data_IF_234761336290
#
_entry.id   IF_234761336290
#
_cell.length_a   1.000
_cell.length_b   1.000
_cell.length_c   1.000
_cell.angle_alpha   90.00
_cell.angle_beta   90.00
_cell.angle_gamma   90.00
#
_symmetry.space_group_name_H-M   'P 1'
#
loop_
_entity.id
_entity.type
_entity.pdbx_description
1 polymer ?
#
# COMPACT_ATOMS: atom_id res chain seq x y z
N UNK A 1 13.60 -35.16 -0.35
CA UNK A 1 14.58 -33.15 -0.36
C UNK A 1 13.89 -33.53 -1.82
N UNK A 2 12.72 -32.86 -2.13
CA UNK A 2 12.02 -32.55 -3.80
C UNK A 2 13.74 -31.05 -4.00
N UNK A 3 14.15 -31.31 -5.16
CA UNK A 3 14.68 -30.52 -6.02
C UNK A 3 13.69 -29.34 -5.89
N UNK A 4 13.74 -28.18 -5.64
CA UNK A 4 13.09 -26.82 -5.97
C UNK A 4 13.33 -26.50 -7.29
N UNK A 5 12.46 -26.40 -8.82
CA UNK A 5 13.05 -25.83 -9.67
C UNK A 5 13.41 -24.15 -9.90
N UNK A 6 14.43 -23.82 -10.08
CA UNK A 6 14.47 -22.86 -10.09
C UNK A 6 14.28 -21.88 -11.12
N UNK A 7 13.21 -21.06 -11.07
CA UNK A 7 12.38 -20.59 -11.86
C UNK A 7 13.30 -18.84 -12.85
N UNK A 8 13.50 -19.42 -14.16
CA UNK A 8 14.36 -18.16 -14.71
C UNK A 8 13.23 -16.81 -15.38
N UNK A 9 13.87 -16.05 -14.77
CA UNK A 9 12.71 -14.80 -15.92
C UNK A 9 13.65 -14.06 -16.49
N UNK A 10 13.74 -13.86 -18.07
CA UNK A 10 14.71 -13.15 -18.66
C UNK A 10 16.17 -13.94 -18.61
N UNK A 11 16.08 -15.37 -18.21
CA UNK A 11 17.10 -15.93 -18.08
C UNK A 11 18.28 -16.13 -16.75
N UNK A 12 17.56 -15.18 -16.09
CA UNK A 12 18.46 -15.11 -14.55
C UNK A 12 17.64 -15.85 -13.89
N UNK A 13 18.08 -17.10 -12.46
CA UNK A 13 17.23 -17.07 -11.53
C UNK A 13 16.92 -16.56 -10.52
N UNK A 14 15.41 -16.22 -10.09
CA UNK A 14 15.13 -15.24 -9.77
C UNK A 14 14.91 -15.40 -8.05
N UNK A 15 15.64 -14.59 -6.92
CA UNK A 15 15.85 -14.76 -5.94
C UNK A 15 14.99 -15.67 -4.67
N UNK A 16 15.20 -16.34 -3.66
CA UNK A 16 14.26 -16.65 -3.31
C UNK A 16 13.55 -15.73 -2.49
N UNK A 17 12.57 -15.69 -2.09
CA UNK A 17 11.35 -15.26 -1.64
C UNK A 17 10.52 -15.41 -0.43
N UNK A 18 10.06 -14.78 0.44
CA UNK A 18 8.44 -15.00 1.57
C UNK A 18 7.86 -14.03 1.07
N UNK A 19 6.35 -14.08 1.88
CA UNK A 19 5.16 -13.79 1.20
C UNK A 19 4.04 -13.50 2.48
N UNK A 20 4.06 -12.33 2.77
CA UNK A 20 3.55 -11.44 3.91
C UNK A 20 2.09 -10.88 3.29
N UNK A 21 0.69 -11.71 3.65
CA UNK A 21 -0.51 -10.93 3.40
C UNK A 21 -1.39 -10.74 4.45
N UNK A 22 -1.50 -9.26 4.41
CA UNK A 22 -2.08 -8.79 5.78
C UNK A 22 -3.49 -8.60 5.66
N UNK A 23 -4.26 -8.86 6.44
CA UNK A 23 -5.71 -8.99 6.65
C UNK A 23 -6.47 -8.18 7.54
N UNK A 24 -6.01 -7.44 8.01
CA UNK A 24 -6.61 -6.47 9.26
C UNK A 24 -7.46 -5.39 8.63
N UNK A 25 -7.22 -5.10 7.28
CA UNK A 25 -8.18 -4.44 5.88
C UNK A 25 -9.97 -5.64 6.05
N UNK A 26 -9.66 -6.35 6.63
CA UNK A 26 -11.30 -7.24 5.75
C UNK A 26 -12.39 -6.98 7.10
N UNK A 27 -13.21 -6.45 6.12
CA UNK A 27 -14.59 -6.73 7.05
C UNK A 27 -15.21 -7.83 7.27
N UNK A 28 -16.19 -7.90 7.80
CA UNK A 28 -16.38 -9.12 8.08
C UNK A 28 -17.39 -10.26 7.20
N UNK A 29 -18.08 -9.29 6.04
CA UNK A 29 -18.55 -9.25 4.84
C UNK A 29 -17.79 -9.70 3.44
N UNK A 30 -16.81 -9.72 3.66
CA UNK A 30 -15.63 -9.72 2.81
C UNK A 30 -14.57 -11.08 2.78
N UNK A 31 -15.18 -12.15 3.18
CA UNK A 31 -15.15 -13.34 2.51
C UNK A 31 -14.48 -13.57 1.30
N UNK A 32 -15.55 -12.80 -0.12
CA UNK A 32 -15.61 -12.96 -1.55
C UNK A 32 -14.44 -12.35 -1.89
N UNK A 33 -13.93 -11.34 -1.14
CA UNK A 33 -12.76 -10.29 -1.87
C UNK A 33 -11.16 -10.75 -1.08
N UNK A 34 -11.07 -11.43 -0.08
CA UNK A 34 -10.28 -12.08 0.56
C UNK A 34 -10.06 -13.55 -0.38
N UNK A 35 -10.67 -14.26 -0.85
CA UNK A 35 -11.04 -15.07 -2.09
C UNK A 35 -10.80 -14.91 -3.45
N UNK A 36 -11.25 -13.72 -3.41
CA UNK A 36 -10.61 -13.34 -4.83
C UNK A 36 -9.16 -13.04 -5.21
N UNK A 37 -8.56 -12.29 -3.98
CA UNK A 37 -7.12 -11.86 -3.54
C UNK A 37 -5.96 -12.90 -3.54
N UNK A 38 -6.87 -14.14 -2.82
CA UNK A 38 -5.95 -15.20 -2.85
C UNK A 38 -6.00 -15.94 -4.28
N UNK A 39 -7.09 -16.38 -4.94
CA UNK A 39 -7.65 -17.02 -6.30
C UNK A 39 -6.13 -16.46 -7.35
N UNK A 40 -5.94 -14.75 -7.07
CA UNK A 40 -5.42 -14.13 -8.02
C UNK A 40 -3.86 -14.12 -7.92
N UNK A 41 -3.50 -14.68 -6.33
CA UNK A 41 -2.21 -14.73 -5.98
C UNK A 41 -2.05 -16.38 -6.48
N UNK A 42 -2.42 -17.13 -6.53
CA UNK A 42 -2.12 -18.84 -7.17
C UNK A 42 -2.31 -18.70 -8.66
N UNK A 43 -3.12 -17.61 -9.62
CA UNK A 43 -2.45 -17.79 -10.99
C UNK A 43 -1.38 -17.33 -11.09
N UNK A 44 -0.20 -16.74 -9.83
CA UNK A 44 0.88 -15.98 -10.42
C UNK A 44 1.39 -17.27 -11.14
N UNK A 45 2.35 -16.75 -12.67
CA UNK A 45 3.49 -17.09 -12.98
C UNK A 45 4.27 -17.49 -12.53
N UNK A 46 5.16 -16.74 -11.02
CA UNK A 46 5.53 -17.24 -10.43
C UNK A 46 5.11 -18.14 -9.44
N UNK A 47 4.91 -19.60 -9.54
CA UNK A 47 4.08 -20.36 -8.18
C UNK A 47 4.40 -19.62 -6.53
N UNK A 48 3.00 -19.48 -5.78
CA UNK A 48 3.19 -19.05 -3.93
C UNK A 48 4.02 -20.45 -3.65
N UNK A 49 3.81 -21.42 -3.81
CA UNK A 49 4.30 -22.72 -3.59
C UNK A 49 5.81 -22.79 -3.84
N UNK A 50 6.16 -22.28 -4.47
CA UNK A 50 8.04 -21.90 -4.76
C UNK A 50 8.46 -21.09 -3.75
N UNK A 51 7.38 -20.21 -2.57
CA UNK A 51 8.26 -19.12 -1.78
C UNK A 51 8.85 -20.09 -0.52
N UNK A 52 9.05 -19.25 0.31
CA UNK A 52 10.09 -20.19 1.33
C UNK A 52 8.88 -20.29 2.16
N UNK A 53 8.46 -19.05 2.70
CA UNK A 53 6.92 -18.90 3.17
C UNK A 53 6.12 -18.05 2.97
N UNK A 54 4.87 -18.80 2.82
CA UNK A 54 3.55 -17.57 2.56
C UNK A 54 2.38 -17.84 3.62
N UNK A 55 2.61 -15.98 4.40
CA UNK A 55 1.87 -16.12 5.57
C UNK A 55 0.76 -15.37 5.16
N UNK A 56 -0.87 -16.12 5.83
CA UNK A 56 -1.81 -14.46 5.82
C UNK A 56 -1.50 -14.72 7.68
N UNK A 57 -1.55 -13.38 7.58
CA UNK A 57 -2.02 -12.66 8.73
C UNK A 57 -2.96 -12.77 9.95
N UNK A 58 -3.56 -13.30 10.65
CA UNK A 58 -4.79 -13.13 10.97
C UNK A 58 -4.99 -12.46 12.38
N UNK A 59 -5.36 -11.04 12.44
CA UNK A 59 -5.93 -10.29 14.44
C UNK A 59 -7.27 -11.32 14.80
N UNK A 60 -7.47 -11.74 14.17
CA UNK A 60 -9.11 -12.66 14.99
C UNK A 60 -10.05 -12.67 13.97
N UNK A 61 -10.20 -11.66 12.69
CA UNK A 61 -11.00 -11.05 12.26
C UNK A 61 -11.23 -12.12 11.17
N UNK A 62 -10.49 -13.34 10.79
CA UNK A 62 -10.64 -14.37 9.65
C UNK A 62 -11.73 -15.60 10.58
N UNK A 63 -13.16 -15.85 10.61
CA UNK A 63 -13.75 -16.72 10.66
C UNK A 63 -13.13 -18.15 10.84
N UNK A 64 -13.15 -19.06 11.56
CA UNK A 64 -12.93 -20.23 11.88
C UNK A 64 -13.24 -20.95 10.46
N UNK A 65 -14.77 -21.41 10.00
CA UNK A 65 -14.86 -21.71 8.87
C UNK A 65 -14.26 -21.04 7.66
N UNK A 66 -13.81 -19.86 7.79
CA UNK A 66 -13.00 -19.18 6.23
C UNK A 66 -11.78 -19.53 6.70
N UNK A 67 -11.26 -19.56 7.91
CA UNK A 67 -9.67 -20.22 8.00
C UNK A 67 -9.62 -21.65 7.69
N UNK A 68 -10.51 -22.44 7.60
CA UNK A 68 -10.66 -24.08 7.16
C UNK A 68 -10.83 -24.05 6.04
N UNK A 69 -11.64 -23.34 5.42
CA UNK A 69 -11.60 -23.16 3.72
C UNK A 69 -10.25 -22.74 2.92
N UNK A 70 -9.66 -21.90 3.19
CA UNK A 70 -8.42 -21.06 3.14
C UNK A 70 -7.04 -22.70 3.41
N UNK A 71 -7.25 -23.17 4.35
CA UNK A 71 -6.28 -24.28 4.50
C UNK A 71 -6.47 -25.22 3.16
N UNK A 72 -7.89 -25.98 3.43
CA UNK A 72 -8.24 -26.55 2.45
C UNK A 72 -7.91 -26.00 0.76
N UNK A 73 -8.52 -24.77 0.39
CA UNK A 73 -7.64 -24.52 -0.65
C UNK A 73 -6.43 -23.16 -1.18
N UNK A 74 -6.07 -23.36 -0.68
CA UNK A 74 -4.65 -23.04 -1.20
C UNK A 74 -3.42 -23.43 0.37
N UNK A 75 -3.15 -24.79 0.28
CA UNK A 75 -2.27 -25.64 1.01
C UNK A 75 -0.99 -25.10 1.05
N UNK A 76 -0.31 -24.26 -0.01
CA UNK A 76 0.69 -23.59 -0.25
C UNK A 76 0.49 -21.67 0.88
N UNK A 77 0.09 -21.81 1.74
CA UNK A 77 -0.21 -20.55 2.35
C UNK A 77 -0.69 -21.18 4.16
N UNK A 78 0.14 -20.48 4.74
CA UNK A 78 0.37 -20.71 6.48
C UNK A 78 -0.39 -19.38 6.90
N UNK A 79 -1.91 -19.79 7.81
CA UNK A 79 -2.17 -18.93 8.62
C UNK A 79 -1.38 -18.68 9.92
N UNK A 80 -1.05 -17.66 9.95
CA UNK A 80 -0.32 -17.12 11.13
C UNK A 80 -1.27 -15.94 12.01
N UNK A 81 -1.71 -16.46 13.28
CA UNK A 81 -2.52 -15.61 14.42
C UNK A 81 -1.36 -14.64 15.34
N UNK A 82 -2.35 -13.44 15.00
CA UNK A 82 -1.03 -12.40 16.06
C UNK A 82 -2.54 -11.75 17.59
N UNK A 83 -1.66 -10.53 17.70
CA UNK A 83 -2.87 -9.92 18.50
C UNK A 83 -3.51 -9.21 17.68
N UNK A 84 -4.62 -9.05 18.51
CA UNK A 84 -6.54 -8.32 17.94
C UNK A 84 -5.77 -6.77 18.17
N UNK A 85 -5.06 -6.52 18.47
CA UNK A 85 -4.55 -5.05 19.11
C UNK A 85 -3.31 -4.69 17.96
N UNK A 86 -2.73 -5.06 17.24
CA UNK A 86 -1.57 -5.25 16.38
C UNK A 86 -2.17 -3.81 15.09
N UNK A 87 -1.34 -3.17 15.06
CA UNK A 87 -1.99 -2.28 13.76
C UNK A 87 -1.36 -2.61 12.28
N UNK A 88 -1.41 -2.54 11.52
CA UNK A 88 -1.82 -2.62 10.13
C UNK A 88 -0.13 -3.03 9.61
N UNK A 89 0.72 -2.14 10.49
CA UNK A 89 2.23 -2.15 9.90
C UNK A 89 2.91 -2.65 11.02
N UNK A 90 2.34 -3.38 12.09
CA UNK A 90 2.91 -4.44 12.78
C UNK A 90 2.25 -5.76 12.47
N UNK A 91 1.14 -5.74 11.77
CA UNK A 91 1.03 -7.14 11.12
C UNK A 91 1.32 -7.62 9.96
N UNK A 92 2.26 -6.73 9.46
CA UNK A 92 3.24 -6.84 8.32
C UNK A 92 4.83 -6.62 8.90
N UNK A 93 4.79 -6.08 9.79
CA UNK A 93 6.77 -6.54 10.34
C UNK A 93 6.67 -7.30 11.20
N UNK A 94 5.79 -7.63 11.88
CA UNK A 94 5.73 -8.55 13.30
C UNK A 94 6.27 -10.17 12.35
N UNK A 95 5.59 -10.54 11.50
CA UNK A 95 5.84 -11.67 10.66
C UNK A 95 7.04 -11.90 9.77
N UNK A 96 8.32 -11.22 9.58
CA UNK A 96 9.13 -10.78 9.00
C UNK A 96 10.31 -11.97 9.88
N UNK A 97 10.31 -11.89 10.93
CA UNK A 97 10.65 -12.85 11.70
C UNK A 97 10.71 -14.49 11.54
N UNK A 98 9.65 -14.67 11.03
CA UNK A 98 9.45 -15.97 10.23
C UNK A 98 9.96 -16.29 9.15
N UNK A 99 10.58 -15.62 8.76
CA UNK A 99 10.07 -15.82 6.76
C UNK A 99 12.33 -15.85 6.67
N UNK A 100 12.36 -16.42 5.98
CA UNK A 100 14.13 -17.04 5.25
C UNK A 100 14.27 -16.75 3.97
N UNK A 101 13.21 -16.18 3.33
CA UNK A 101 13.72 -15.80 1.76
C UNK A 101 14.64 -14.44 1.66
N UNK A 102 15.48 -13.99 0.44
CA UNK A 102 15.97 -12.96 0.27
C UNK A 102 15.49 -11.99 -0.04
N UNK A 103 14.21 -11.84 -0.55
CA UNK A 103 13.26 -10.86 -0.78
C UNK A 103 12.12 -11.38 -0.07
N UNK A 104 11.46 -10.39 0.74
CA UNK A 104 9.75 -10.27 1.80
C UNK A 104 9.40 -9.59 0.76
N UNK A 105 8.06 -9.84 0.63
CA UNK A 105 7.01 -9.34 -0.12
C UNK A 105 5.86 -9.27 0.14
N UNK A 106 5.54 -7.80 0.63
CA UNK A 106 3.97 -7.23 0.83
C UNK A 106 3.35 -7.21 0.38
N UNK A 107 1.92 -8.00 0.43
CA UNK A 107 0.50 -7.70 0.03
C UNK A 107 -0.75 -7.33 0.54
N UNK A 108 -1.70 -7.68 0.38
CA UNK A 108 -3.17 -6.77 1.17
C UNK A 108 -4.14 -8.57 0.73
N UNK A 109 -4.62 -8.78 1.36
CA UNK A 109 -6.09 -9.56 0.91
C UNK A 109 -7.24 -9.32 0.63
N UNK A 110 -7.38 -7.69 -0.05
CA UNK A 110 -8.72 -7.10 -0.57
C UNK A 110 -7.61 -6.35 -2.03
N UNK A 111 -6.67 -7.23 -2.57
CA UNK A 111 -6.31 -6.27 -3.18
C UNK A 111 -6.37 -7.75 -4.72
N UNK A 112 -6.01 -7.11 -5.56
CA UNK A 112 -6.31 -8.25 -7.13
C UNK A 112 -5.12 -8.02 -7.58
N UNK A 113 -4.24 -8.88 -8.02
CA UNK A 113 -2.68 -8.92 -8.60
C UNK A 113 -2.65 -9.61 -9.97
N UNK A 114 -2.18 -9.10 -11.04
CA UNK A 114 -2.26 -9.68 -12.08
C UNK A 114 -1.22 -10.64 -12.13
N UNK A 115 -1.14 -11.66 -13.51
CA UNK A 115 -0.67 -12.97 -13.22
C UNK A 115 0.77 -12.53 -12.84
N UNK A 116 1.57 -11.52 -13.61
CA UNK A 116 2.60 -11.51 -13.65
C UNK A 116 3.93 -10.78 -12.87
N UNK A 117 2.73 -10.75 -11.91
CA UNK A 117 2.82 -9.12 -10.83
C UNK A 117 3.81 -9.32 -10.12
N UNK A 118 4.38 -10.72 -9.43
CA UNK A 118 5.28 -11.49 -8.46
C UNK A 118 6.37 -11.70 -9.14
N UNK A 119 6.42 -11.94 -10.19
CA UNK A 119 7.69 -11.83 -11.26
C UNK A 119 8.30 -10.58 -11.57
N UNK A 120 6.95 -10.05 -12.08
CA UNK A 120 7.60 -8.16 -12.26
C UNK A 120 8.14 -7.49 -10.84
N UNK A 121 7.73 -7.70 -9.72
CA UNK A 121 8.27 -7.34 -8.48
C UNK A 121 9.75 -7.39 -8.11
N UNK A 122 10.28 -9.12 -8.74
CA UNK A 122 11.35 -9.94 -7.56
C UNK A 122 12.55 -9.86 -9.14
N UNK A 123 11.96 -9.11 -10.17
CA UNK A 123 12.82 -9.41 -11.14
C UNK A 123 14.05 -8.20 -11.13
N UNK A 124 13.94 -6.92 -10.73
CA UNK A 124 14.58 -5.90 -10.25
C UNK A 124 15.89 -6.19 -9.46
N UNK A 125 15.45 -7.05 -8.61
CA UNK A 125 16.34 -7.57 -7.59
C UNK A 125 17.42 -8.57 -8.61
N UNK A 126 17.38 -9.06 -9.65
CA UNK A 126 18.57 -9.71 -10.49
C UNK A 126 18.37 -9.29 -11.35
N UNK A 127 18.42 -7.67 -11.90
CA UNK A 127 18.89 -6.95 -12.91
C UNK A 127 20.15 -6.43 -12.22
N UNK A 128 21.53 -6.80 -12.98
CA UNK A 128 22.56 -6.06 -12.50
C UNK A 128 23.13 -4.28 -12.76
N UNK A 129 22.38 -4.17 -13.49
CA UNK A 129 22.02 -2.31 -14.02
C UNK A 129 21.08 -1.98 -12.31
N UNK A 130 20.16 -2.90 -11.96
CA UNK A 130 19.18 -2.17 -11.11
C UNK A 130 20.29 -2.08 -9.73
N UNK A 131 19.97 -3.67 -9.20
CA UNK A 131 20.43 -4.14 -8.25
C UNK A 131 19.88 -3.56 -6.92
N UNK A 132 18.16 -3.89 -7.20
CA UNK A 132 17.22 -3.39 -5.87
C UNK A 132 17.44 -3.66 -5.06
N UNK A 133 17.15 -2.70 -3.42
CA UNK A 133 17.18 -3.44 -2.17
C UNK A 133 15.61 -3.36 -1.80
N UNK A 134 14.49 -1.89 -2.91
CA UNK A 134 13.21 -1.98 -2.15
C UNK A 134 12.37 -1.76 -3.90
N UNK A 135 11.62 -2.82 -3.76
CA UNK A 135 10.44 -2.64 -5.19
C UNK A 135 9.48 -2.47 -5.04
N UNK A 136 8.64 -1.37 -5.63
CA UNK A 136 6.90 -1.84 -5.43
C UNK A 136 6.04 -1.74 -6.76
N UNK A 137 5.33 -2.51 -6.68
CA UNK A 137 4.81 -2.17 -7.99
C UNK A 137 3.21 -1.08 -7.83
N UNK A 138 2.85 -1.01 -9.34
CA UNK A 138 1.74 -0.12 -9.28
C UNK A 138 0.25 -0.36 -8.75
N UNK A 139 0.06 0.31 -7.83
CA UNK A 139 -1.51 -0.26 -7.51
C UNK A 139 -2.50 0.98 -7.69
N UNK A 140 -3.58 0.48 -8.48
CA UNK A 140 -4.73 1.35 -8.70
C UNK A 140 -6.02 0.78 -8.27
N UNK A 141 -7.27 1.90 -8.74
CA UNK A 141 -8.64 1.52 -8.34
C UNK A 141 -9.08 0.94 -9.94
N UNK A 142 -10.34 0.38 -9.92
CA UNK A 142 -11.33 0.24 -11.51
C UNK A 142 -11.73 1.43 -11.07
N UNK A 143 -11.62 1.92 -12.99
CA UNK A 143 -12.34 2.95 -13.48
C UNK A 143 -13.28 2.84 -14.45
N UNK A 144 -14.06 1.73 -14.06
CA UNK A 144 -14.90 1.55 -14.91
C UNK A 144 -16.29 1.98 -14.22
N UNK A 145 -16.45 3.22 -13.83
CA UNK A 145 -17.63 4.08 -13.05
C UNK A 145 -17.19 5.26 -13.01
N UNK A 146 -17.85 6.36 -13.16
CA UNK A 146 -17.93 7.48 -13.07
C UNK A 146 -17.05 8.03 -11.58
N UNK A 147 -17.47 7.10 -10.43
CA UNK A 147 -17.08 7.22 -8.84
C UNK A 147 -15.43 6.51 -9.15
N UNK A 148 -15.34 5.41 -9.52
CA UNK A 148 -14.11 4.66 -9.50
C UNK A 148 -13.37 5.83 -10.23
N UNK A 149 -13.43 6.31 -11.54
CA UNK A 149 -12.61 7.72 -11.86
C UNK A 149 -12.49 8.71 -11.27
N UNK A 150 -13.15 9.28 -10.05
CA UNK A 150 -12.97 10.29 -8.99
C UNK A 150 -12.23 9.75 -8.48
N UNK A 151 -12.01 8.76 -7.70
CA UNK A 151 -11.49 7.81 -6.89
C UNK A 151 -10.20 8.12 -7.54
N UNK A 152 -9.80 7.05 -8.53
CA UNK A 152 -8.30 7.42 -9.27
C UNK A 152 -7.78 8.54 -9.50
N UNK A 153 -8.72 9.36 -9.74
CA UNK A 153 -8.07 11.34 -9.60
C UNK A 153 -7.79 11.40 -8.48
N UNK A 154 -8.61 10.95 -7.42
CA UNK A 154 -8.50 12.09 -6.13
C UNK A 154 -7.94 10.98 -5.13
N UNK A 155 -7.55 9.95 -5.06
CA UNK A 155 -6.65 9.20 -4.18
C UNK A 155 -5.56 8.75 -4.44
N UNK A 156 -5.05 7.62 -3.09
CA UNK A 156 -3.33 7.73 -2.82
C UNK A 156 -2.77 6.80 -4.38
N UNK A 157 -3.76 5.82 -5.06
CA UNK A 157 -3.56 5.27 -5.83
C UNK A 157 -4.03 5.73 -7.59
N UNK A 158 -2.81 6.22 -7.98
CA UNK A 158 -2.81 6.78 -9.07
C UNK A 158 -3.09 5.56 -10.04
N UNK A 159 -3.58 5.63 -11.75
CA UNK A 159 -4.12 5.10 -12.59
C UNK A 159 -2.23 4.18 -13.23
N UNK A 160 -2.57 3.06 -13.46
CA UNK A 160 -1.71 2.50 -14.14
C UNK A 160 -0.35 3.41 -15.06
N UNK A 161 0.45 3.03 -15.14
CA UNK A 161 1.16 4.02 -15.98
C UNK A 161 1.69 3.08 -17.10
N UNK A 162 2.09 3.57 -18.27
CA UNK A 162 2.50 2.94 -19.63
C UNK A 162 3.76 2.93 -19.89
N UNK A 163 4.76 2.99 -18.60
CA UNK A 163 6.37 2.60 -18.63
C UNK A 163 6.41 1.26 -18.65
N UNK A 164 7.41 0.72 -19.05
CA UNK A 164 7.72 -0.55 -19.79
C UNK A 164 8.96 -1.26 -19.02
N UNK A 165 9.94 -0.45 -18.07
CA UNK A 165 10.55 -0.85 -17.36
C UNK A 165 10.42 -0.50 -16.20
N UNK A 166 11.31 -0.85 -14.81
CA UNK A 166 11.44 -0.36 -13.69
C UNK A 166 12.17 1.06 -13.86
N UNK A 167 11.39 2.20 -12.88
CA UNK A 167 12.12 3.50 -12.06
C UNK A 167 12.41 4.02 -11.25
N UNK A 168 12.74 4.90 -11.03
CA UNK A 168 13.23 4.86 -9.54
C UNK A 168 11.55 5.96 -9.28
N UNK A 169 11.27 5.80 -8.07
CA UNK A 169 10.09 6.64 -7.06
C UNK A 169 10.77 7.08 -5.91
N UNK A 170 10.01 8.20 -5.38
CA UNK A 170 9.53 8.60 -4.14
C UNK A 170 8.90 8.02 -2.85
N UNK A 171 8.14 7.09 -3.07
CA UNK A 171 7.63 6.42 -2.36
C UNK A 171 6.79 4.81 -2.62
N UNK A 172 6.03 4.25 -2.05
CA UNK A 172 5.89 2.84 -2.27
C UNK A 172 4.23 2.84 -1.56
N UNK A 173 3.30 2.22 -1.78
CA UNK A 173 2.34 1.39 -1.38
C UNK A 173 2.23 -0.10 -0.37
N UNK A 174 2.01 0.03 0.67
CA UNK A 174 2.49 -1.04 2.00
C UNK A 174 1.58 -2.53 1.15
N UNK A 175 0.42 -2.14 0.22
CA UNK A 175 -0.16 -3.30 -0.47
C UNK A 175 0.31 -4.56 -1.67
N UNK A 176 1.53 -3.13 -2.28
CA UNK A 176 2.19 -3.72 -3.56
C UNK A 176 4.03 -3.40 -3.31
N UNK A 177 4.72 -3.88 -2.46
CA UNK A 177 5.77 -4.05 -1.97
C UNK A 177 6.75 -4.75 -1.56
N UNK A 178 8.12 -5.27 -2.26
CA UNK A 178 9.45 -5.68 -1.60
C UNK A 178 10.21 -5.32 -1.23
N UNK A 179 10.96 -5.87 -0.59
CA UNK A 179 12.23 -5.46 0.34
C UNK A 179 13.30 -6.93 0.07
N UNK A 180 14.62 -6.02 -0.23
CA UNK A 180 15.64 -7.67 0.43
C UNK A 180 15.20 -7.54 1.82
N UNK A 181 15.81 -8.65 1.97
CA UNK A 181 15.64 -9.21 3.44
C UNK A 181 17.01 -8.29 4.79
N UNK A 182 18.41 -8.15 4.28
CA UNK A 182 18.69 -7.38 4.36
C UNK A 182 18.73 -5.72 4.58
N UNK A 183 17.84 -5.30 4.16
CA UNK A 183 17.27 -3.61 4.44
C UNK A 183 16.20 -3.70 5.10
N UNK A 184 15.44 -4.68 4.80
CA UNK A 184 14.19 -4.76 6.71
C UNK A 184 14.71 -4.88 8.16
N UNK A 185 16.08 -5.97 7.78
CA UNK A 185 16.84 -5.89 8.87
C UNK A 185 17.64 -4.77 9.69
N UNK A 186 18.24 -3.90 8.49
CA UNK A 186 18.91 -2.49 9.14
C UNK A 186 17.73 -1.37 8.78
N UNK A 187 16.72 -1.59 8.14
CA UNK A 187 15.80 -0.46 8.66
C UNK A 187 14.53 -0.94 8.41
N UNK A 188 13.40 -1.21 9.38
CA UNK A 188 12.56 -1.61 9.54
C UNK A 188 10.91 -1.24 9.14
N UNK A 189 10.44 -1.45 8.95
CA UNK A 189 9.24 -0.25 8.82
C UNK A 189 9.17 0.29 9.97
N UNK A 190 8.55 1.44 9.96
CA UNK A 190 8.38 2.13 11.41
C UNK A 190 7.22 1.86 12.36
N UNK A 191 7.03 1.11 13.48
CA UNK A 191 5.96 0.58 13.85
C UNK A 191 5.70 1.45 15.38
N UNK A 192 4.53 0.85 16.10
CA UNK A 192 4.37 1.89 17.13
C UNK A 192 4.25 3.43 16.94
N UNK A 193 4.08 3.90 16.38
CA UNK A 193 3.70 5.62 15.96
C UNK A 193 2.73 5.61 15.76
N UNK A 194 2.24 7.10 16.26
CA UNK A 194 0.32 7.26 16.81
C UNK A 194 -0.27 7.75 15.67
N UNK A 195 0.25 6.92 14.56
CA UNK A 195 -0.57 7.20 12.97
C UNK A 195 -1.12 5.89 12.65
N UNK A 196 -2.55 6.42 12.28
CA UNK A 196 -2.93 4.97 11.87
C UNK A 196 -2.30 4.42 10.12
N UNK A 197 -2.53 5.63 9.24
CA UNK A 197 -1.49 5.21 7.92
C UNK A 197 -0.20 6.49 7.86
N UNK A 198 0.65 6.16 6.99
CA UNK A 198 1.75 6.30 6.98
C UNK A 198 3.03 6.33 7.04
N UNK A 199 2.98 4.72 7.46
CA UNK A 199 4.05 4.56 8.19
C UNK A 199 5.46 4.33 7.13
N UNK A 200 4.44 4.32 5.76
CA UNK A 200 5.24 3.81 4.28
C UNK A 200 5.87 4.71 4.06
N UNK A 201 5.21 6.10 4.08
CA UNK A 201 5.85 7.44 3.30
C UNK A 201 6.71 7.75 4.09
N UNK A 202 6.56 7.28 5.66
CA UNK A 202 7.77 7.90 6.89
C UNK A 202 9.05 7.40 6.02
N UNK A 203 8.85 5.57 6.22
CA UNK A 203 10.18 4.71 5.90
C UNK A 203 10.59 4.82 4.42
N UNK A 204 9.66 5.27 3.20
CA UNK A 204 9.98 5.71 1.91
C UNK A 204 11.22 6.79 1.98
N UNK A 205 10.78 7.39 2.98
CA UNK A 205 11.66 8.90 3.25
C UNK A 205 13.16 8.48 3.70
N UNK A 206 12.73 7.77 4.60
CA UNK A 206 13.85 7.37 5.69
C UNK A 206 14.92 6.29 4.85
N UNK A 207 14.70 5.68 4.06
CA UNK A 207 14.84 4.81 2.50
C UNK A 207 15.94 5.54 1.99
N UNK A 208 15.31 6.75 1.22
CA UNK A 208 15.77 7.55 0.16
C UNK A 208 16.98 8.91 1.32
N UNK A 209 16.38 8.84 2.08
CA UNK A 209 17.55 10.01 3.07
C UNK A 209 19.51 9.27 3.00
N UNK A 210 18.65 7.89 3.38
CA UNK A 210 20.31 6.67 3.29
C UNK A 210 20.68 6.90 2.30
N UNK A 211 20.21 6.85 1.18
CA UNK A 211 20.26 6.57 -1.04
C UNK A 211 19.63 5.29 -1.34
N UNK A 212 18.99 4.76 -0.18
CA UNK A 212 18.50 3.64 -0.90
C UNK A 212 17.24 4.39 -2.34
N UNK A 213 17.91 3.80 -3.05
CA UNK A 213 16.47 3.75 -4.17
C UNK A 213 15.07 3.39 -4.53
N UNK A 214 14.03 3.27 -3.99
CA UNK A 214 12.76 2.34 -4.44
C UNK A 214 12.49 2.67 -5.68
N UNK A 215 13.00 1.39 -6.77
CA UNK A 215 12.46 0.74 -7.95
C UNK A 215 10.93 0.64 -8.15
N UNK A 216 10.23 1.50 -8.67
CA UNK A 216 8.95 1.00 -9.17
C UNK A 216 8.92 -0.10 -10.20
N UNK A 217 8.54 -1.10 -10.07
CA UNK A 217 8.21 -2.32 -11.75
C UNK A 217 6.99 -2.00 -11.73
N UNK A 218 6.36 -1.55 -13.33
CA UNK A 218 4.88 -0.70 -13.87
C UNK A 218 4.06 -2.50 -13.91
N UNK A 219 5.14 -3.78 -14.24
CA UNK A 219 4.49 -4.92 -14.72
C UNK A 219 3.65 -5.42 -13.02
N UNK A 220 3.77 -5.06 -11.93
CA UNK A 220 3.46 -5.79 -10.75
C UNK A 220 2.36 -4.52 -10.55
N UNK A 221 1.22 -4.99 -10.87
CA UNK A 221 0.00 -4.31 -10.95
C UNK A 221 -0.72 -5.25 -9.77
N UNK A 222 -1.97 -4.34 -9.07
CA UNK A 222 -2.38 -4.45 -8.01
C UNK A 222 -3.70 -3.85 -8.48
N UNK A 223 -4.89 -4.15 -8.12
CA UNK A 223 -6.34 -3.31 -8.24
C UNK A 223 -7.06 -3.76 -6.88
N UNK A 224 -6.61 -2.42 -5.99
CA UNK A 224 -7.38 -2.13 -4.98
C UNK A 224 -8.89 -2.10 -5.08
N UNK A 225 -9.83 -2.31 -4.37
CA UNK A 225 -11.27 -1.96 -4.14
C UNK A 225 -11.68 -0.18 -3.79
N UNK A 226 -12.52 -0.22 -4.57
CA UNK A 226 -12.65 1.11 -4.58
C UNK A 226 -13.48 1.87 -2.99
N UNK A 227 -13.14 2.45 -2.38
CA UNK A 227 -13.60 3.50 -1.12
C UNK A 227 -14.96 3.33 -1.23
N UNK A 228 -16.03 3.16 -0.10
CA UNK A 228 -16.76 3.21 0.07
C UNK A 228 -17.31 4.85 0.17
N UNK A 229 -18.53 5.27 -0.70
CA UNK A 229 -18.76 6.74 -0.50
C UNK A 229 -19.28 7.37 1.11
N UNK A 230 -19.63 6.43 1.64
CA UNK A 230 -19.98 6.96 3.01
C UNK A 230 -18.38 7.36 4.05
N UNK A 231 -17.45 6.71 3.51
CA UNK A 231 -15.92 6.55 4.28
C UNK A 231 -15.20 7.68 3.83
N UNK A 232 -15.34 8.16 2.27
CA UNK A 232 -14.67 9.54 1.89
C UNK A 232 -14.50 10.48 2.49
N UNK A 233 -15.68 10.93 3.41
CA UNK A 233 -15.67 12.33 4.38
C UNK A 233 -14.03 12.23 5.15
N UNK A 234 -14.54 10.64 5.87
CA UNK A 234 -13.37 10.83 7.21
C UNK A 234 -12.15 10.47 6.51
N UNK A 235 -12.05 9.62 5.15
CA UNK A 235 -10.84 8.96 4.73
C UNK A 235 -10.36 10.26 3.80
N UNK A 236 -10.58 10.77 3.56
CA UNK A 236 -10.03 12.79 3.26
C UNK A 236 -9.33 13.37 4.01
N UNK A 237 -10.15 13.39 5.60
CA UNK A 237 -9.43 13.68 6.22
C UNK A 237 -8.28 13.15 7.32
N UNK A 238 -8.40 12.15 7.67
CA UNK A 238 -7.25 11.09 8.03
C UNK A 238 -6.60 11.42 7.22
N UNK A 239 -6.93 11.79 6.17
CA UNK A 239 -5.33 11.49 5.33
C UNK A 239 -4.34 12.95 5.22
N UNK A 240 -5.08 13.60 4.99
CA UNK A 240 -4.35 15.03 5.52
C UNK A 240 -3.73 15.02 6.85
N UNK A 241 -4.50 14.26 7.81
CA UNK A 241 -3.92 14.55 9.41
C UNK A 241 -3.02 13.45 9.25
N UNK A 242 -2.63 12.24 8.34
CA UNK A 242 -1.67 11.42 8.36
C UNK A 242 -0.34 11.90 7.91
N UNK A 243 -0.46 13.09 7.09
CA UNK A 243 0.76 13.65 6.56
C UNK A 243 0.77 14.58 6.66
N UNK A 244 0.30 15.38 7.98
CA UNK A 244 0.48 16.78 8.50
C UNK A 244 1.73 16.06 10.04
N UNK A 245 1.34 14.70 10.41
CA UNK A 245 2.04 13.97 11.71
C UNK A 245 3.43 13.21 10.79
N UNK A 246 3.21 12.84 9.77
CA UNK A 246 4.29 12.09 8.65
C UNK A 246 5.39 13.55 9.16
N UNK A 247 5.10 14.61 8.57
CA UNK A 247 5.81 15.75 8.75
C UNK A 247 6.10 16.28 9.89
N UNK A 248 5.86 16.03 10.89
CA UNK A 248 6.00 15.98 12.65
C UNK A 248 6.99 15.58 13.14
N UNK A 249 6.79 13.83 13.08
CA UNK A 249 7.75 12.66 13.07
C UNK A 249 8.91 13.42 12.70
N UNK A 250 9.30 13.78 11.33
CA UNK A 250 10.45 14.09 10.66
C UNK A 250 11.64 15.33 11.34
N UNK A 251 10.61 16.27 12.30
CA UNK A 251 11.24 17.31 12.71
C UNK A 251 11.63 16.97 13.78
N UNK A 252 11.20 15.88 15.01
CA UNK A 252 11.89 15.72 16.34
C UNK A 252 12.85 14.98 15.95
N UNK A 253 13.84 15.00 14.78
CA UNK A 253 15.22 14.40 14.59
C UNK A 253 16.37 15.70 14.35
N UNK A 254 15.49 16.63 14.64
CA UNK A 254 16.70 18.03 13.82
C UNK A 254 16.32 19.55 14.94
N UNK A 255 17.64 20.54 15.10
CA UNK A 255 17.33 21.61 15.86
C UNK A 255 15.67 22.42 16.46
N UNK A 256 15.68 22.98 17.11
CA UNK A 256 14.00 23.23 17.63
C UNK A 256 13.54 24.26 17.04
N UNK A 257 14.37 25.50 16.91
CA UNK A 257 13.79 26.52 16.45
C UNK A 257 13.13 27.00 14.64
N UNK A 258 13.83 26.16 14.02
CA UNK A 258 13.62 26.36 12.37
C UNK A 258 11.93 25.27 12.44
N UNK A 259 11.77 24.63 13.07
CA UNK A 259 10.83 23.84 13.31
C UNK A 259 9.45 23.70 12.69
N UNK A 260 8.38 24.75 13.32
CA UNK A 260 7.47 25.08 12.88
C UNK A 260 7.20 25.65 11.62
N UNK A 261 8.25 27.25 11.38
CA UNK A 261 7.99 27.65 9.99
C UNK A 261 8.18 26.30 8.72
N UNK A 262 8.89 25.26 9.03
CA UNK A 262 9.17 24.63 8.20
C UNK A 262 8.20 23.37 7.98
N UNK A 263 7.81 23.12 9.15
CA UNK A 263 6.15 22.34 9.45
C UNK A 263 5.38 22.72 8.48
N UNK A 264 4.76 24.43 8.87
CA UNK A 264 3.66 24.88 7.90
C UNK A 264 4.14 24.80 6.63
N UNK A 265 5.35 24.92 5.69
CA UNK A 265 6.13 24.95 4.54
C UNK A 265 5.56 23.71 3.76
N UNK A 266 6.51 22.77 4.73
CA UNK A 266 6.10 21.18 3.77
C UNK A 266 4.00 21.04 4.36
N UNK A 267 3.62 21.53 4.99
CA UNK A 267 2.16 20.90 4.86
C UNK A 267 1.57 21.97 3.30
N UNK A 268 1.92 23.10 3.48
CA UNK A 268 1.28 23.90 2.63
C UNK A 268 2.11 23.10 1.29
N UNK A 269 3.35 22.63 1.17
CA UNK A 269 3.83 22.11 -0.08
C UNK A 269 3.15 20.69 -0.12
N UNK A 270 2.28 19.97 1.09
CA UNK A 270 1.75 18.90 0.62
C UNK A 270 0.49 19.08 0.14
N UNK A 271 -0.43 19.92 0.49
CA UNK A 271 -1.57 20.65 -0.14
C UNK A 271 -1.46 20.90 -1.57
N UNK A 272 -0.44 21.89 -1.61
CA UNK A 272 -0.34 22.34 -3.63
C UNK A 272 -0.41 21.13 -4.02
N UNK A 273 0.92 20.25 -3.89
CA UNK A 273 0.52 19.22 -4.92
C UNK A 273 -0.63 18.10 -4.40
N UNK A 274 -1.21 18.17 -3.99
CA UNK A 274 -2.62 17.47 -3.57
C UNK A 274 -3.82 18.46 -4.38
N UNK A 275 -3.55 19.25 -4.57
CA UNK A 275 -4.30 20.16 -5.56
C UNK A 275 -4.18 20.00 -6.90
N UNK A 276 -2.99 19.88 -7.02
CA UNK A 276 -2.35 19.61 -8.47
C UNK A 276 -2.94 17.89 -8.97
N UNK A 277 -3.10 17.21 -8.12
CA UNK A 277 -2.48 15.91 -8.12
C UNK A 277 -3.54 15.69 -9.28
N UNK A 278 -5.37 15.76 -9.43
CA UNK A 278 -5.96 15.53 -10.23
C UNK A 278 -5.64 16.08 -11.34
N UNK A 279 -5.17 17.19 -11.53
CA UNK A 279 -4.94 17.90 -13.06
C UNK A 279 -4.20 17.10 -13.93
N UNK A 280 -2.96 16.58 -13.19
CA UNK A 280 -1.89 15.61 -13.38
C UNK A 280 -2.00 14.07 -14.06
N UNK A 281 -3.40 13.98 -13.37
CA UNK A 281 -3.31 12.05 -13.94
C UNK A 281 -5.16 12.32 -14.50
N UNK A 282 -5.22 13.41 -14.61
CA UNK A 282 -6.22 13.56 -15.90
C UNK A 282 -5.98 12.85 -17.09
N UNK A 283 -4.98 13.80 -18.38
CA UNK A 283 -4.80 13.03 -19.11
C UNK A 283 -4.63 12.06 -19.71
N UNK A 284 -3.79 10.96 -18.48
CA UNK A 284 -3.52 9.75 -18.57
C UNK A 284 -4.61 9.07 -18.75
N UNK A 285 -6.05 9.38 -18.14
CA UNK A 285 -7.36 8.44 -17.89
C UNK A 285 -8.23 8.69 -18.79
N UNK A 286 -8.03 10.27 -18.97
CA UNK A 286 -8.78 10.48 -20.46
C UNK A 286 -8.32 9.41 -21.75
N UNK A 287 -7.39 9.26 -22.04
CA UNK A 287 -6.66 8.52 -22.94
C UNK A 287 -7.04 7.16 -23.17
N UNK A 288 -7.14 6.28 -21.84
CA UNK A 288 -7.42 5.09 -21.46
C UNK A 288 -9.28 4.79 -21.45
N UNK A 289 -10.19 5.52 -20.81
CA UNK A 289 -11.20 5.55 -20.47
C UNK A 289 -12.17 6.87 -20.31
N UNK A 290 -12.22 7.40 -21.64
CA UNK A 290 -13.38 8.01 -21.65
C UNK A 290 -14.30 8.47 -20.88
N UNK A 291 -14.28 9.60 -20.56
CA UNK A 291 -15.26 9.59 -19.35
C UNK A 291 -16.61 10.40 -19.80
N UNK A 292 -17.85 10.22 -19.94
CA UNK A 292 -18.66 11.60 -19.97
C UNK A 292 -18.88 13.00 -19.85
N UNK A 293 -18.33 13.98 -20.54
CA UNK A 293 -18.50 14.96 -20.08
C UNK A 293 -19.62 15.29 -19.33
N UNK A 294 -20.55 15.18 -19.09
CA UNK A 294 -21.82 15.52 -17.95
C UNK A 294 -21.26 14.80 -16.28
N UNK A 295 -20.34 14.13 -16.63
CA UNK A 295 -19.62 13.12 -15.35
C UNK A 295 -18.87 14.57 -14.82
N UNK A 296 -18.16 15.16 -15.86
CA UNK A 296 -16.95 16.03 -15.03
C UNK A 296 -16.99 17.06 -13.71
N UNK A 297 -18.52 17.75 -14.14
CA UNK A 297 -19.06 19.01 -12.93
C UNK A 297 -19.02 18.14 -11.56
N UNK A 298 -19.41 16.85 -11.40
CA UNK A 298 -19.83 16.26 -10.22
C UNK A 298 -18.48 15.53 -9.98
N UNK A 299 -17.38 14.86 -10.79
CA UNK A 299 -15.94 14.82 -10.47
C UNK A 299 -15.33 16.02 -9.59
N UNK A 300 -15.45 17.37 -10.12
CA UNK A 300 -14.83 18.59 -9.91
C UNK A 300 -14.96 18.95 -8.68
N UNK A 301 -16.38 18.42 -8.40
CA UNK A 301 -17.01 18.95 -7.05
C UNK A 301 -16.66 18.23 -5.95
N UNK A 302 -16.26 16.67 -6.40
CA UNK A 302 -15.71 15.71 -5.21
C UNK A 302 -14.13 15.63 -5.19
N UNK A 303 -13.61 16.52 -6.11
CA UNK A 303 -12.34 16.93 -5.92
C UNK A 303 -11.68 17.71 -4.96
N UNK A 304 -13.10 18.74 -5.26
CA UNK A 304 -12.97 19.93 -4.33
C UNK A 304 -13.56 19.43 -2.66
N UNK A 305 -14.09 18.79 -2.35
CA UNK A 305 -14.76 18.26 -1.15
C UNK A 305 -13.06 17.73 -0.94
N UNK A 306 -12.77 16.73 -1.31
CA UNK A 306 -12.10 15.77 -0.97
C UNK A 306 -10.61 17.09 -0.87
N UNK A 307 -10.43 17.62 -1.54
CA UNK A 307 -9.06 18.88 -1.21
C UNK A 307 -9.47 19.70 0.19
N UNK A 308 -10.61 19.86 0.70
CA UNK A 308 -11.37 20.82 1.65
C UNK A 308 -11.09 19.61 2.86
N UNK A 309 -11.57 18.50 2.98
CA UNK A 309 -11.81 17.76 3.89
C UNK A 309 -9.97 17.66 3.76
N UNK A 310 -9.19 16.96 3.02
CA UNK A 310 -7.71 16.68 3.13
C UNK A 310 -6.88 17.64 4.12
N UNK A 311 -7.34 19.03 3.26
CA UNK A 311 -6.62 20.55 3.81
C UNK A 311 -7.17 20.43 5.73
N UNK A 312 -8.61 19.95 5.71
CA UNK A 312 -9.25 20.96 7.31
C UNK A 312 -8.17 19.51 8.35
N UNK A 313 -8.03 18.38 7.56
CA UNK A 313 -7.14 17.11 8.39
C UNK A 313 -5.84 17.90 8.59
N UNK A 314 -5.27 17.91 7.69
CA UNK A 314 -4.12 18.86 7.71
C UNK A 314 -3.73 19.78 9.20
N UNK A 315 -4.50 20.67 8.63
CA UNK A 315 -4.20 21.50 9.76
C UNK A 315 -4.86 21.51 10.82
N UNK A 316 -6.02 20.92 11.32
CA UNK A 316 -6.36 20.56 12.47
C UNK A 316 -5.45 19.88 13.40
N UNK A 317 -4.71 19.09 12.78
CA UNK A 317 -3.01 18.40 13.27
C UNK A 317 -2.10 19.51 13.40
N UNK A 318 -1.85 19.95 12.75
CA UNK A 318 -0.96 21.37 13.24
C UNK A 318 -1.33 22.35 14.39
N UNK A 319 -2.45 22.21 14.40
CA UNK A 319 -3.39 23.59 15.86
C UNK A 319 -3.03 22.55 16.56
N UNK A 320 -3.45 21.46 16.41
CA UNK A 320 -3.47 20.69 17.91
C UNK A 320 -2.57 19.25 17.71
N UNK A 321 -0.96 19.21 17.77
CA UNK A 321 0.01 18.00 17.60
C UNK A 321 -0.85 16.86 18.57
N UNK A 322 -1.13 17.15 19.64
CA UNK A 322 -1.79 15.95 20.18
C UNK A 322 -2.72 14.97 19.71
N UNK A 323 -3.74 15.79 18.93
CA UNK A 323 -4.91 14.93 17.84
C UNK A 323 -4.72 13.59 17.84
N UNK A 324 -5.17 12.91 18.29
CA UNK A 324 -5.05 11.32 18.00
C UNK A 324 -6.57 10.78 17.13
N UNK A 325 -6.67 10.49 15.91
CA UNK A 325 -7.77 9.59 15.60
C UNK A 325 -7.64 8.03 15.59
N UNK A 326 -7.03 7.61 15.73
CA UNK A 326 -7.38 6.09 16.20
C UNK A 326 -8.96 5.34 16.64
N UNK A 327 -9.50 6.67 17.37
CA UNK A 327 -10.87 6.07 17.90
C UNK A 327 -11.76 6.71 16.60
N UNK A 328 -11.62 7.35 15.64
CA UNK A 328 -12.31 7.72 14.10
C UNK A 328 -11.66 6.29 13.35
N UNK A 329 -10.94 6.30 13.29
CA UNK A 329 -9.94 4.70 12.52
C UNK A 329 -10.71 3.56 12.66
N UNK A 330 -10.65 3.09 13.73
CA UNK A 330 -11.37 1.81 14.63
C UNK A 330 -13.19 2.13 14.29
N UNK A 331 -13.60 3.40 14.28
CA UNK A 331 -15.40 3.39 13.95
C UNK A 331 -15.20 3.35 12.52
N UNK A 332 -14.38 3.40 11.65
CA UNK A 332 -14.41 3.39 10.38
C UNK A 332 -14.26 2.13 9.93
N UNK A 333 -13.37 1.32 10.77
CA UNK A 333 -12.97 0.08 10.46
C UNK A 333 -14.44 -1.09 11.35
N UNK A 334 -14.81 -1.08 12.18
CA UNK A 334 -16.29 -1.11 12.61
C UNK A 334 -17.08 -0.73 11.46
N UNK A 335 -17.50 0.41 11.52
CA UNK A 335 -18.53 0.51 10.08
C UNK A 335 -18.46 -0.15 8.50
N UNK A 336 -17.24 -0.40 8.29
CA UNK A 336 -17.28 -1.29 7.69
C UNK A 336 -17.55 -2.66 7.91
N UNK A 337 -17.85 -2.78 9.10
CA UNK A 337 -18.99 -4.21 9.60
C UNK A 337 -20.27 -4.59 9.76
N UNK A 338 -20.87 -3.11 9.24
CA UNK A 338 -22.22 -2.89 9.00
C UNK A 338 -22.78 -2.58 7.25
#
# INVERSE_FOLDING_TARGET
>A
MKRRSTQQYGGAALPSFSIIIESENLAVEVSDMLFAALDSLEKQTVPLASAREAILVNSGRIPAEVASEIERRYPWLDIHTIDADRTYYEAKQDPVSLTSGDVIVFCDCDCRYVPGWLASLLSPYVDPAINAEAVTGETSVATDSVYGYFIALAWCFPPFTSARGPYATGGYAANNVSFSRGLLERMPIPTGLRIYRGNCSLHARNLMDTGVTIWKAPGARAQHPTLRLSHLPARFFMWGHHEAKVCQARQTSGRRSRRAAGALAQVATICLRRLAMPFRRWPALLRRHPVSILAVPLMLIGILLGNVLFIAGAVSTCLRPSLSLHRLAGSLEASEHH
#
